data_IF_101783511020
#
_entry.id   IF_101783511020
#
_cell.length_a   1.000
_cell.length_b   1.000
_cell.length_c   1.000
_cell.angle_alpha   90.00
_cell.angle_beta   90.00
_cell.angle_gamma   90.00
#
_symmetry.space_group_name_H-M   'P 1'
#
loop_
_entity.id
_entity.type
_entity.pdbx_description
1 polymer ?
#
# COMPACT_ATOMS: atom_id res chain seq x y z
N UNK A 1 14.80 11.07 -6.03
CA UNK A 1 14.07 10.30 -6.13
C UNK A 1 13.08 9.26 -4.87
N UNK A 2 11.88 9.81 -4.31
CA UNK A 2 11.75 9.04 -3.29
C UNK A 2 11.59 7.34 -3.69
N UNK A 3 11.15 6.73 -2.58
CA UNK A 3 11.53 5.62 -2.52
C UNK A 3 10.56 4.70 -2.19
N UNK A 4 9.85 3.64 -2.17
CA UNK A 4 9.48 3.02 -1.64
C UNK A 4 9.10 3.32 0.03
N UNK A 5 10.34 3.27 0.86
CA UNK A 5 9.98 3.44 2.41
C UNK A 5 9.70 4.94 2.91
N UNK A 6 10.08 5.96 1.83
CA UNK A 6 9.54 7.27 1.77
C UNK A 6 7.93 7.25 2.00
N UNK A 7 7.41 6.18 0.96
CA UNK A 7 5.53 6.67 1.03
C UNK A 7 5.23 5.27 2.00
N UNK A 8 5.50 4.29 2.44
CA UNK A 8 5.14 4.02 3.57
C UNK A 8 5.30 4.82 4.36
N UNK A 9 6.30 5.59 4.96
CA UNK A 9 6.57 6.44 6.25
C UNK A 9 5.34 7.56 5.97
N UNK A 10 5.21 7.57 5.13
CA UNK A 10 4.02 8.58 4.81
C UNK A 10 2.77 7.83 5.38
N UNK A 11 2.67 6.74 4.65
CA UNK A 11 1.17 6.17 5.14
C UNK A 11 1.12 6.38 6.49
N UNK A 12 2.33 5.84 7.22
CA UNK A 12 1.82 5.32 8.41
C UNK A 12 1.80 6.97 9.61
N UNK A 13 2.30 7.38 9.08
CA UNK A 13 2.47 9.37 9.40
C UNK A 13 1.05 9.41 9.80
N UNK A 14 0.32 9.44 8.38
CA UNK A 14 -1.41 9.08 8.38
C UNK A 14 -2.19 8.30 9.16
N UNK A 15 -1.69 6.94 9.27
CA UNK A 15 -2.04 6.32 10.07
C UNK A 15 -2.14 6.81 11.62
N UNK A 16 -0.93 7.03 12.03
CA UNK A 16 -0.69 7.74 13.15
C UNK A 16 -1.64 8.49 13.78
N UNK A 17 -1.77 9.30 12.66
CA UNK A 17 -2.24 10.78 12.82
C UNK A 17 -4.05 10.29 13.23
N UNK A 18 -4.57 9.60 12.54
CA UNK A 18 -5.95 8.85 12.96
C UNK A 18 -5.87 8.05 14.08
N UNK A 19 -5.20 7.12 14.37
CA UNK A 19 -4.85 6.67 15.52
C UNK A 19 -4.85 7.39 17.11
N UNK A 20 -4.36 8.91 17.20
CA UNK A 20 -4.34 9.85 17.13
C UNK A 20 -5.74 10.59 18.10
N UNK A 21 -6.48 10.40 16.71
CA UNK A 21 -8.28 11.04 16.74
C UNK A 21 -8.54 10.07 17.63
N UNK A 22 -9.05 8.89 16.93
CA UNK A 22 -9.78 7.91 17.63
C UNK A 22 -9.48 7.61 19.39
N UNK A 23 -8.42 7.38 19.52
CA UNK A 23 -7.97 7.78 20.76
C UNK A 23 -8.91 8.65 21.93
N UNK A 24 -9.20 9.62 21.20
CA UNK A 24 -9.65 10.84 21.52
C UNK A 24 -10.92 11.19 21.53
N UNK A 25 -11.44 10.19 20.54
CA UNK A 25 -12.94 10.59 20.21
C UNK A 25 -13.69 10.22 21.51
N UNK A 26 -13.23 8.68 22.57
CA UNK A 26 -14.29 8.87 23.44
C UNK A 26 -14.26 9.95 24.87
N UNK A 27 -13.75 10.89 24.49
CA UNK A 27 -13.77 12.09 25.57
C UNK A 27 -14.28 13.28 25.15
N UNK A 28 -13.91 13.33 23.54
CA UNK A 28 -14.92 13.97 22.41
C UNK A 28 -16.15 13.82 22.12
N UNK A 29 -16.13 12.87 22.23
CA UNK A 29 -18.07 12.83 21.64
C UNK A 29 -18.92 12.82 23.08
N UNK A 30 -19.71 14.04 23.38
CA UNK A 30 -20.64 13.94 24.04
C UNK A 30 -21.34 13.31 24.29
N UNK A 31 -21.92 12.11 23.37
CA UNK A 31 -22.47 11.18 23.68
C UNK A 31 -22.30 9.97 24.31
N UNK A 32 -21.91 9.79 25.84
CA UNK A 32 -21.58 8.81 26.60
C UNK A 32 -21.90 7.20 26.01
N UNK A 33 -23.41 7.03 25.57
CA UNK A 33 -23.41 6.00 25.29
C UNK A 33 -23.02 5.03 24.00
N UNK A 34 -22.01 6.00 23.10
CA UNK A 34 -20.84 5.85 22.20
C UNK A 34 -19.80 5.57 22.93
N UNK A 35 -19.52 5.63 24.03
CA UNK A 35 -17.65 5.71 24.17
C UNK A 35 -17.24 3.84 24.19
N UNK A 36 -17.82 3.09 24.47
CA UNK A 36 -17.84 1.50 24.04
C UNK A 36 -17.11 1.43 22.46
N UNK A 37 -18.26 2.33 22.00
CA UNK A 37 -17.76 2.04 20.44
C UNK A 37 -16.48 2.86 19.89
N UNK A 38 -16.17 3.91 19.74
CA UNK A 38 -15.16 4.59 19.80
C UNK A 38 -13.68 3.85 20.57
N UNK A 39 -13.64 3.66 21.70
CA UNK A 39 -12.72 2.49 22.24
C UNK A 39 -12.16 1.07 21.51
N UNK A 40 -13.31 0.52 20.97
CA UNK A 40 -12.99 -0.34 19.55
C UNK A 40 -12.48 0.17 18.76
N UNK A 41 -13.21 1.19 18.12
CA UNK A 41 -12.22 1.86 17.13
C UNK A 41 -10.98 2.08 17.03
N UNK A 42 -10.56 2.86 17.82
CA UNK A 42 -9.34 3.05 18.52
C UNK A 42 -8.87 1.96 18.91
N UNK A 43 -9.13 0.71 19.11
CA UNK A 43 -8.35 -0.51 19.12
C UNK A 43 -7.47 -0.94 17.74
N UNK A 44 -8.61 -1.06 17.00
CA UNK A 44 -8.52 -1.52 15.63
C UNK A 44 -7.66 -0.63 14.63
N UNK A 45 -7.62 0.86 15.23
CA UNK A 45 -6.90 1.84 14.52
C UNK A 45 -5.43 1.56 14.91
N UNK A 46 -4.95 1.08 16.36
CA UNK A 46 -3.76 0.79 16.88
C UNK A 46 -3.25 -0.63 16.03
N UNK A 47 -3.97 -1.54 15.77
CA UNK A 47 -3.76 -2.60 14.72
C UNK A 47 -3.48 -2.59 13.72
N UNK A 48 -3.74 -1.56 12.79
CA UNK A 48 -3.13 -0.59 11.88
C UNK A 48 -1.88 -0.15 11.27
N UNK A 49 -1.82 0.58 12.73
CA UNK A 49 -0.39 0.99 12.96
C UNK A 49 0.61 0.32 13.31
N UNK A 50 0.49 -0.98 14.30
CA UNK A 50 1.26 -1.64 14.07
C UNK A 50 1.44 -2.43 12.77
N UNK A 51 0.83 -2.68 11.85
CA UNK A 51 0.82 -3.21 10.60
C UNK A 51 1.64 -2.22 10.13
N UNK A 52 1.61 -0.72 9.72
CA UNK A 52 2.43 -0.10 8.84
C UNK A 52 4.01 0.22 9.76
N UNK A 53 3.75 -0.33 10.58
CA UNK A 53 5.37 -0.29 11.29
C UNK A 53 6.35 -1.77 10.81
N UNK A 54 5.68 -2.64 11.20
CA UNK A 54 6.10 -3.89 10.46
C UNK A 54 6.33 -3.81 9.00
N UNK A 55 5.10 -3.18 8.00
CA UNK A 55 5.93 -2.79 6.88
C UNK A 55 7.40 -1.65 6.39
N UNK A 56 6.91 -0.82 7.31
CA UNK A 56 8.06 -0.10 7.09
C UNK A 56 9.41 -0.69 7.51
N UNK A 57 9.59 -1.73 8.44
CA UNK A 57 10.29 -2.47 9.23
C UNK A 57 11.03 -3.66 7.98
N UNK A 58 10.41 -3.81 7.20
CA UNK A 58 10.39 -5.07 6.00
C UNK A 58 11.14 -3.86 5.17
N UNK A 59 10.21 -3.15 4.30
CA UNK A 59 11.19 -2.37 3.80
C UNK A 59 12.71 -1.78 4.07
N UNK A 60 12.27 -1.74 5.02
CA UNK A 60 14.10 -1.24 5.37
C UNK A 60 15.21 -2.55 4.91
N UNK A 61 14.69 -3.37 5.56
CA UNK A 61 15.66 -4.54 5.76
C UNK A 61 15.61 -5.17 4.92
N UNK A 62 14.69 -5.36 3.78
CA UNK A 62 14.27 -6.24 2.84
C UNK A 62 14.47 -5.98 1.65
N UNK A 63 15.15 -5.94 0.53
CA UNK A 63 14.88 -5.23 -0.92
C UNK A 63 13.70 -5.24 -1.48
N UNK A 64 12.66 -4.56 -1.01
CA UNK A 64 10.97 -4.71 -1.43
C UNK A 64 11.11 -3.86 -2.97
N UNK A 65 11.19 -3.95 -4.15
CA UNK A 65 11.15 -3.84 -5.20
C UNK A 65 10.28 -2.42 -5.15
N UNK A 66 10.47 -1.21 -5.93
CA UNK A 66 9.36 0.13 -5.94
C UNK A 66 8.27 -0.34 -6.84
N UNK A 67 7.12 -0.31 -6.16
CA UNK A 67 5.73 -0.65 -6.93
C UNK A 67 4.54 0.80 -7.61
N UNK A 68 5.45 1.66 -6.72
CA UNK A 68 4.52 2.63 -8.05
C UNK A 68 5.27 3.28 -9.09
N UNK A 69 4.83 3.41 -10.39
CA UNK A 69 5.32 4.04 -11.37
C UNK A 69 5.79 5.34 -11.71
N UNK A 70 5.11 6.23 -10.77
CA UNK A 70 5.53 7.64 -10.07
C UNK A 70 5.37 7.85 -9.15
N UNK A 71 6.63 7.40 -8.32
CA UNK A 71 6.62 7.43 -7.01
C UNK A 71 6.59 8.98 -6.14
N UNK A 72 6.99 10.20 -7.21
CA UNK A 72 7.23 11.25 -6.53
C UNK A 72 5.55 11.60 -6.60
N UNK A 73 4.61 11.61 -7.63
CA UNK A 73 3.39 12.49 -7.87
C UNK A 73 2.64 11.44 -6.04
N UNK A 74 3.50 9.68 -6.59
CA UNK A 74 2.15 9.74 -5.04
C UNK A 74 2.46 10.13 -3.59
N UNK A 75 3.70 10.74 -3.60
CA UNK A 75 4.56 10.91 -2.34
C UNK A 75 3.68 12.19 -2.17
N UNK A 76 3.58 13.35 -3.11
CA UNK A 76 3.57 14.78 -3.05
C UNK A 76 1.48 14.28 -2.79
N UNK A 77 0.79 13.38 -3.38
CA UNK A 77 -0.43 13.73 -2.81
C UNK A 77 -0.95 13.19 -1.40
N UNK A 78 -0.04 11.69 -0.84
CA UNK A 78 0.15 11.85 0.60
C UNK A 78 0.51 12.92 1.51
N UNK A 79 1.21 13.39 0.73
CA UNK A 79 1.80 14.75 1.66
C UNK A 79 0.39 16.29 1.54
N UNK A 80 -0.03 16.25 0.76
CA UNK A 80 -1.21 16.78 0.61
C UNK A 80 -2.66 16.12 1.22
N UNK A 81 -3.07 14.83 1.63
CA UNK A 81 -3.60 14.21 2.18
C UNK A 81 -3.20 14.70 3.90
N UNK A 82 -1.99 14.55 4.18
CA UNK A 82 -1.25 15.12 5.36
C UNK A 82 -1.89 16.25 6.05
N UNK A 83 -1.94 17.04 4.88
CA UNK A 83 -1.87 19.20 5.51
C UNK A 83 -3.42 18.71 5.79
N UNK A 84 -4.66 17.62 4.75
CA UNK A 84 -5.71 17.94 4.81
C UNK A 84 -6.20 17.33 6.28
N UNK A 85 -5.82 16.24 6.92
CA UNK A 85 -5.93 15.57 7.93
C UNK A 85 -5.33 16.56 9.26
N UNK A 86 -4.48 17.10 9.05
CA UNK A 86 -3.81 17.93 10.23
C UNK A 86 -4.46 19.18 9.97
N UNK A 87 -5.28 19.64 9.27
CA UNK A 87 -5.83 20.98 9.06
C UNK A 87 -7.77 20.47 9.85
N UNK A 88 -8.13 19.09 9.56
CA UNK A 88 -9.24 18.09 10.12
C UNK A 88 -9.61 18.30 12.02
N UNK A 89 -8.13 18.10 12.13
CA UNK A 89 -7.44 17.48 13.43
C UNK A 89 -6.81 19.08 14.98
N UNK A 90 -7.32 20.10 13.77
CA UNK A 90 -7.09 21.44 14.35
C UNK A 90 -8.45 21.64 15.54
N UNK A 91 -8.10 22.03 16.88
CA UNK A 91 -8.97 22.28 17.78
C UNK A 91 -10.31 22.22 17.08
N UNK A 92 -10.42 20.73 17.33
CA UNK A 92 -11.25 19.85 17.77
C UNK A 92 -12.26 20.20 18.82
N UNK A 93 -13.12 20.55 19.16
CA UNK A 93 -13.89 21.10 20.50
C UNK A 93 -14.66 19.16 20.83
N UNK A 94 -15.38 19.40 21.98
CA UNK A 94 -16.35 18.46 22.15
C UNK A 94 -17.56 18.66 21.00
N UNK A 95 -17.40 16.90 20.51
CA UNK A 95 -18.50 16.72 19.35
C UNK A 95 -19.68 16.46 19.67
N UNK A 96 -21.47 17.07 19.03
CA UNK A 96 -21.83 15.86 19.00
C UNK A 96 -21.74 14.56 18.46
N UNK A 97 -23.00 13.51 18.80
CA UNK A 97 -22.64 12.68 17.82
C UNK A 97 -22.28 12.48 16.32
N UNK A 98 -23.42 13.02 15.90
CA UNK A 98 -23.21 13.35 14.04
C UNK A 98 -21.69 13.66 14.08
N UNK A 99 -21.60 14.81 14.71
CA UNK A 99 -19.98 15.79 14.54
C UNK A 99 -18.76 14.47 14.41
N UNK A 100 -19.14 13.77 15.72
CA UNK A 100 -18.14 12.49 15.70
C UNK A 100 -17.86 11.50 14.56
N UNK A 101 -19.16 10.84 14.40
CA UNK A 101 -18.97 10.35 12.70
C UNK A 101 -18.58 11.37 11.65
N UNK A 102 -18.76 12.65 11.29
CA UNK A 102 -18.45 13.31 10.26
C UNK A 102 -17.19 13.44 10.12
N UNK A 103 -16.64 13.59 11.59
CA UNK A 103 -14.94 13.45 11.40
C UNK A 103 -14.59 12.34 11.28
N UNK A 104 -15.00 11.33 12.10
CA UNK A 104 -14.05 10.11 11.62
C UNK A 104 -14.32 9.57 10.18
N UNK A 105 -15.30 9.80 9.30
CA UNK A 105 -15.58 9.26 7.85
C UNK A 105 -14.89 10.42 7.02
N UNK A 106 -14.14 11.52 7.61
CA UNK A 106 -13.75 12.40 6.65
C UNK A 106 -12.04 11.89 6.67
N UNK A 107 -11.99 11.77 8.32
CA UNK A 107 -10.48 11.02 8.07
C UNK A 107 -9.98 9.49 7.27
N UNK A 108 -11.38 8.32 7.57
CA UNK A 108 -10.97 7.29 6.58
C UNK A 108 -11.16 7.69 5.48
N UNK A 109 -11.94 8.64 4.84
CA UNK A 109 -12.03 9.11 3.41
C UNK A 109 -10.41 9.45 2.99
N UNK A 110 -9.69 10.62 3.49
CA UNK A 110 -8.25 10.74 3.47
C UNK A 110 -7.14 9.25 3.18
N UNK A 111 -7.70 8.15 4.20
CA UNK A 111 -6.89 6.96 4.36
C UNK A 111 -7.08 5.83 3.26
N UNK A 112 -8.29 6.07 2.29
CA UNK A 112 -9.09 5.49 1.67
C UNK A 112 -8.32 5.50 0.32
N UNK A 113 -6.84 6.30 0.48
CA UNK A 113 -6.17 6.76 -0.59
C UNK A 113 -5.71 5.80 -1.38
N UNK A 114 -5.54 5.63 -3.04
CA UNK A 114 -5.11 3.99 -3.84
C UNK A 114 -3.65 3.87 -3.84
N UNK A 115 -3.10 4.64 -3.05
CA UNK A 115 -1.50 4.06 -2.52
C UNK A 115 -1.77 3.06 -0.95
N UNK A 116 -2.74 3.16 -0.15
CA UNK A 116 -2.91 2.26 0.86
C UNK A 116 -3.20 0.73 0.02
N UNK A 117 -4.49 1.00 -0.73
CA UNK A 117 -4.58 -0.44 -1.48
C UNK A 117 -3.54 -1.38 -2.08
N UNK A 118 -2.90 0.04 -3.31
CA UNK A 118 -1.79 -1.24 -3.68
C UNK A 118 -0.63 -2.02 -2.90
N UNK A 119 -0.21 -1.05 -1.42
CA UNK A 119 0.73 -1.48 -0.65
C UNK A 119 -0.48 -2.61 0.63
N UNK A 120 -1.48 -2.75 0.66
CA UNK A 120 -2.11 -3.94 0.98
C UNK A 120 -1.77 -5.19 0.11
N UNK A 121 -2.42 -4.94 -1.14
CA UNK A 121 -1.94 -5.75 -2.25
C UNK A 121 -0.64 -6.87 -2.00
N UNK A 122 0.34 -5.99 -2.37
CA UNK A 122 1.77 -6.39 -2.18
C UNK A 122 2.00 -7.63 -0.90
N UNK A 123 1.34 -7.12 -0.02
CA UNK A 123 1.34 -7.93 1.37
C UNK A 123 0.74 -8.83 1.63
N UNK A 124 -0.65 -8.93 0.51
CA UNK A 124 -1.48 -10.26 0.53
C UNK A 124 -0.68 -11.53 0.48
N UNK A 125 0.95 -11.41 -0.07
CA UNK A 125 1.49 -12.64 -0.57
C UNK A 125 2.10 -13.05 0.45
N UNK A 126 2.48 -12.39 1.75
CA UNK A 126 3.69 -12.54 2.21
C UNK A 126 2.69 -12.91 4.04
N UNK A 127 1.52 -12.56 4.58
CA UNK A 127 1.20 -13.14 5.27
C UNK A 127 0.18 -14.31 5.34
N UNK A 128 0.10 -15.54 6.28
CA UNK A 128 -0.71 -16.55 6.16
C UNK A 128 -1.81 -16.36 7.20
N UNK A 129 -2.22 -15.05 7.62
CA UNK A 129 -3.39 -14.37 8.61
C UNK A 129 -4.47 -14.17 8.11
N UNK A 130 -4.87 -12.99 8.63
CA UNK A 130 -5.52 -11.81 8.03
C UNK A 130 -4.95 -10.40 6.94
N UNK A 131 -5.66 -10.82 6.31
CA UNK A 131 -4.84 -9.08 5.42
C UNK A 131 -4.87 -8.22 6.22
N UNK A 132 -4.19 -7.18 5.57
CA UNK A 132 -4.60 -5.74 6.46
C UNK A 132 -6.13 -5.22 6.02
N UNK A 133 -5.98 -5.44 4.69
CA UNK A 133 -7.55 -4.91 3.82
C UNK A 133 -8.46 -5.35 4.32
N UNK A 134 -8.38 -6.73 5.73
CA UNK A 134 -9.85 -6.85 5.82
C UNK A 134 -9.75 -6.34 7.25
N UNK A 135 -9.05 -5.64 7.62
CA UNK A 135 -9.19 -5.28 9.03
C UNK A 135 -9.46 -3.45 9.12
N UNK A 136 -8.97 -3.49 7.50
CA UNK A 136 -9.47 -2.00 7.12
C UNK A 136 -11.33 -2.53 7.03
N UNK A 137 -11.77 -3.43 5.94
CA UNK A 137 -12.78 -3.02 5.38
C UNK A 137 -13.64 -3.52 6.82
N UNK A 138 -13.54 -3.97 7.87
CA UNK A 138 -14.02 -4.07 9.15
C UNK A 138 -14.59 -2.66 10.36
N UNK A 139 -13.45 -1.87 10.10
CA UNK A 139 -13.19 -0.66 10.39
C UNK A 139 -14.45 0.61 9.83
N UNK A 140 -14.29 0.53 8.07
CA UNK A 140 -15.11 1.12 7.45
C UNK A 140 -16.66 0.50 7.79
N UNK A 141 -16.77 -0.70 7.65
CA UNK A 141 -18.24 -1.09 8.15
C UNK A 141 -18.69 -0.81 9.47
N UNK A 142 -17.69 -0.87 10.56
CA UNK A 142 -17.80 -0.19 12.50
C UNK A 142 -18.83 0.43 12.15
N UNK A 143 -18.25 1.63 11.40
CA UNK A 143 -18.49 3.07 10.99
C UNK A 143 -19.95 3.04 10.65
N UNK A 144 -20.24 2.85 9.46
CA UNK A 144 -21.18 2.73 8.99
C UNK A 144 -22.68 1.90 9.42
N UNK A 145 -22.05 0.77 10.51
CA UNK A 145 -23.53 -0.01 10.89
C UNK A 145 -23.82 0.43 12.22
N UNK A 146 -22.69 1.72 12.74
CA UNK A 146 -23.04 2.15 13.87
C UNK A 146 -23.65 3.62 14.21
N UNK A 147 -23.88 4.15 12.44
CA UNK A 147 -24.59 5.19 12.39
C UNK A 147 -26.09 4.76 12.29
N UNK A 148 -26.17 3.55 11.43
CA UNK A 148 -27.41 2.87 11.73
C UNK A 148 -28.38 2.54 12.57
N UNK A 149 -27.52 2.28 13.85
CA UNK A 149 -28.20 2.28 15.60
C UNK A 149 -28.23 3.36 16.00
N UNK A 150 -27.72 4.95 15.61
CA UNK A 150 -28.22 6.15 16.23
C UNK A 150 -29.49 6.47 16.21
N UNK A 151 -30.51 5.68 15.46
CA UNK A 151 -31.92 6.64 15.14
C UNK A 151 -31.96 6.65 13.29
N UNK A 152 -32.99 7.81 13.28
CA UNK A 152 -33.22 8.02 11.86
C UNK A 152 -32.14 9.37 11.84
N UNK A 153 -30.85 8.37 10.70
CA UNK A 153 -29.53 8.92 10.19
C UNK A 153 -30.20 10.20 9.00
N UNK A 154 -29.96 11.32 8.90
CA UNK A 154 -30.21 12.50 7.68
C UNK A 154 -29.95 11.41 6.37
N UNK A 155 -30.19 12.44 5.15
CA UNK A 155 -30.00 11.42 4.26
C UNK A 155 -28.76 11.61 3.34
N UNK A 156 -28.34 12.83 4.08
CA UNK A 156 -26.79 13.40 4.01
C UNK A 156 -25.54 12.68 4.33
N UNK A 157 -26.03 11.92 5.49
CA UNK A 157 -25.32 10.77 6.19
C UNK A 157 -24.88 9.64 5.70
N UNK A 158 -26.27 8.97 5.31
CA UNK A 158 -26.92 7.89 4.96
C UNK A 158 -26.03 7.96 3.08
N UNK A 159 -25.86 9.06 2.64
CA UNK A 159 -24.75 9.68 0.85
C UNK A 159 -24.10 9.30 1.11
N UNK A 160 -23.12 9.91 1.94
CA UNK A 160 -21.62 9.99 3.15
C UNK A 160 -21.12 8.65 2.69
N UNK A 161 -22.06 7.48 3.51
CA UNK A 161 -21.49 6.00 3.64
C UNK A 161 -21.49 5.27 2.90
N UNK A 162 -22.46 5.75 1.78
CA UNK A 162 -23.18 4.50 0.26
C UNK A 162 -21.79 5.54 -0.33
N UNK A 163 -20.85 6.41 -0.33
CA UNK A 163 -20.54 7.26 -1.24
C UNK A 163 -18.31 6.51 -0.91
N UNK A 164 -18.70 6.44 0.74
CA UNK A 164 -17.64 5.56 1.40
C UNK A 164 -17.25 4.19 0.72
N UNK A 165 -18.28 3.55 1.06
CA UNK A 165 -18.53 1.78 0.44
C UNK A 165 -18.11 1.88 -0.89
N UNK A 166 -18.92 2.77 -1.40
CA UNK A 166 -18.56 2.42 -3.36
C UNK A 166 -17.46 2.56 -3.64
N UNK A 167 -16.58 3.85 -2.80
CA UNK A 167 -15.22 4.16 -2.97
C UNK A 167 -14.29 3.33 -2.58
N UNK A 168 -14.38 2.54 -1.29
CA UNK A 168 -13.43 1.27 -1.03
C UNK A 168 -13.58 0.15 -1.51
N UNK A 169 -14.97 -0.27 -2.51
CA UNK A 169 -14.73 -0.97 -3.02
C UNK A 169 -14.12 -1.12 -4.64
N UNK A 170 -14.64 0.21 -5.14
CA UNK A 170 -13.73 0.76 -6.66
C UNK A 170 -12.13 0.70 -6.42
N UNK A 171 -11.65 1.50 -5.11
CA UNK A 171 -10.41 1.21 -5.36
C UNK A 171 -9.59 -0.15 -4.84
N UNK A 172 -10.48 -0.97 -4.16
CA UNK A 172 -10.19 -2.79 -4.07
C UNK A 172 -10.02 -3.56 -5.08
N UNK A 173 -10.88 -2.93 -6.19
CA UNK A 173 -10.85 -3.58 -7.57
C UNK A 173 -10.07 -3.05 -8.37
N UNK A 174 -9.65 -1.64 -8.66
CA UNK A 174 -8.75 -1.18 -9.09
C UNK A 174 -7.54 -1.92 -8.84
N UNK A 175 -7.13 -1.66 -7.55
CA UNK A 175 -5.92 -2.50 -7.61
C UNK A 175 -5.05 -3.76 -7.07
N UNK A 176 -6.48 -4.67 -7.00
CA UNK A 176 -6.29 -6.16 -7.86
C UNK A 176 -6.28 -6.17 -9.12
N UNK A 177 -6.69 -5.47 -10.11
CA UNK A 177 -7.21 -5.68 -11.70
C UNK A 177 -5.68 -5.30 -12.14
N UNK A 178 -5.03 -4.03 -11.22
CA UNK A 178 -3.42 -3.32 -11.48
C UNK A 178 -2.47 -4.10 -11.03
N UNK A 179 -2.47 -5.20 -10.11
CA UNK A 179 -1.71 -6.08 -9.65
C UNK A 179 -1.84 -7.16 -9.98
N UNK A 180 -2.51 -8.01 -11.10
CA UNK A 180 -2.94 -8.94 -12.09
C UNK A 180 -2.24 -8.43 -13.36
N UNK A 181 -2.04 -7.08 -13.96
CA UNK A 181 -1.54 -6.64 -15.08
C UNK A 181 -0.03 -6.30 -14.96
N UNK A 182 0.56 -6.02 -13.00
CA UNK A 182 1.43 -6.29 -12.83
C UNK A 182 2.33 -7.69 -13.39
N UNK A 183 1.42 -8.72 -12.51
CA UNK A 183 2.03 -10.26 -12.82
C UNK A 183 2.31 -10.56 -13.97
N UNK A 184 1.52 -10.16 -14.75
CA UNK A 184 1.66 -10.18 -16.53
C UNK A 184 2.66 -9.25 -16.89
N UNK A 185 3.20 -8.39 -16.75
CA UNK A 185 4.10 -7.67 -16.70
C UNK A 185 5.53 -8.60 -16.35
N UNK A 186 5.49 -8.94 -15.56
CA UNK A 186 7.04 -9.87 -15.08
C UNK A 186 6.97 -11.03 -16.10
N UNK A 187 6.13 -11.27 -16.51
CA UNK A 187 6.20 -12.52 -17.70
C UNK A 187 6.99 -11.84 -18.66
N UNK A 188 8.63 -12.35 -18.39
CA UNK A 188 9.14 -11.59 -19.86
C UNK A 188 9.21 -12.40 -21.30
N UNK A 189 9.06 -11.85 -22.28
CA UNK A 189 8.53 -12.75 -23.32
C UNK A 189 10.16 -13.21 -24.05
N UNK A 190 10.48 -14.29 -23.70
CA UNK A 190 11.63 -14.94 -24.41
C UNK A 190 11.33 -15.67 -25.36
N UNK A 191 11.96 -15.77 -26.59
CA UNK A 191 12.36 -16.86 -28.20
C UNK A 191 12.82 -18.00 -27.47
N UNK A 192 12.20 -18.93 -27.47
CA UNK A 192 12.48 -20.48 -27.05
C UNK A 192 13.26 -21.16 -27.63
N UNK A 193 13.48 -20.37 -29.07
CA UNK A 193 15.08 -20.78 -29.27
C UNK A 193 16.51 -20.29 -28.59
N UNK A 194 16.77 -18.99 -29.23
CA UNK A 194 17.98 -17.76 -28.78
C UNK A 194 17.55 -17.30 -27.56
N UNK A 195 16.54 -17.22 -26.88
CA UNK A 195 16.25 -17.10 -25.43
C UNK A 195 16.60 -15.02 -25.85
N UNK A 196 16.68 -14.98 -26.50
CA UNK A 196 16.51 -13.28 -26.83
C UNK A 196 14.66 -12.78 -26.35
N UNK A 197 14.69 -11.67 -25.54
CA UNK A 197 13.78 -11.30 -25.17
C UNK A 197 13.10 -9.93 -26.34
N UNK A 198 11.59 -10.09 -26.08
CA UNK A 198 10.75 -9.46 -27.07
C UNK A 198 10.80 -8.04 -25.98
N UNK A 199 10.96 -6.97 -26.55
CA UNK A 199 10.59 -5.64 -26.01
C UNK A 199 9.26 -4.97 -26.60
N UNK A 200 9.00 -4.01 -25.67
CA UNK A 200 7.48 -3.68 -25.60
C UNK A 200 7.28 -3.13 -27.42
N UNK A 201 8.12 -2.58 -28.23
CA UNK A 201 7.61 -2.30 -29.46
C UNK A 201 8.19 -3.57 -30.62
N UNK A 202 7.79 -4.25 -29.76
CA UNK A 202 8.11 -5.78 -30.93
C UNK A 202 9.74 -6.92 -31.27
N UNK A 203 10.63 -5.68 -31.09
CA UNK A 203 12.26 -5.96 -31.10
C UNK A 203 12.62 -7.33 -30.46
N UNK A 204 13.20 -7.91 -30.96
CA UNK A 204 14.12 -9.26 -30.14
C UNK A 204 15.53 -8.50 -29.71
N UNK A 205 15.76 -8.62 -28.76
CA UNK A 205 17.06 -8.57 -27.80
C UNK A 205 17.91 -9.08 -27.07
N UNK A 206 19.02 -8.99 -26.92
CA UNK A 206 19.57 -9.73 -26.11
C UNK A 206 19.04 -9.67 -24.65
N UNK A 207 18.69 -10.66 -23.39
CA UNK A 207 18.36 -10.72 -21.97
C UNK A 207 19.21 -10.02 -21.17
N UNK A 208 20.41 -10.09 -21.16
CA UNK A 208 21.72 -8.97 -20.61
C UNK A 208 21.06 -6.91 -21.01
N UNK A 209 20.84 -6.95 -22.24
CA UNK A 209 20.11 -5.81 -22.65
C UNK A 209 19.20 -5.08 -21.94
N UNK A 210 17.69 -6.42 -21.94
CA UNK A 210 16.69 -6.24 -21.01
C UNK A 210 16.91 -5.90 -19.68
N UNK A 211 17.76 -6.60 -18.99
CA UNK A 211 18.27 -6.88 -17.56
C UNK A 211 18.97 -5.66 -17.16
N UNK A 212 19.27 -4.84 -17.81
CA UNK A 212 21.01 -3.82 -17.75
C UNK A 212 19.54 -2.17 -17.65
N UNK A 213 18.80 -2.67 -18.75
CA UNK A 213 17.86 -1.12 -19.05
C UNK A 213 17.25 -0.84 -17.95
N UNK A 214 16.75 -2.46 -16.82
CA UNK A 214 15.15 -2.26 -16.20
C UNK A 214 15.94 -2.41 -14.63
N UNK A 215 17.58 -2.31 -14.46
CA UNK A 215 18.05 -2.44 -13.13
C UNK A 215 19.11 -1.97 -13.15
N UNK A 216 19.59 -1.99 -11.67
CA UNK A 216 21.09 -1.58 -11.91
C UNK A 216 21.90 -2.84 -11.82
N UNK A 217 21.76 -4.07 -12.18
CA UNK A 217 22.62 -5.10 -12.53
C UNK A 217 23.78 -4.45 -13.97
N UNK A 218 24.73 -4.88 -13.77
CA UNK A 218 25.49 -4.72 -14.75
C UNK A 218 26.49 -6.28 -14.95
N UNK A 219 26.41 -6.56 -16.29
CA UNK A 219 27.18 -7.93 -16.66
C UNK A 219 28.38 -7.79 -17.06
N UNK A 220 29.32 -8.40 -16.20
CA UNK A 220 30.47 -8.67 -16.90
C UNK A 220 30.63 -10.06 -17.67
N UNK A 221 31.71 -10.14 -18.20
CA UNK A 221 31.80 -11.44 -19.28
C UNK A 221 33.02 -12.11 -18.58
N UNK A 222 32.90 -13.20 -18.14
CA UNK A 222 33.86 -14.83 -17.36
C UNK A 222 33.59 -15.75 -17.86
N UNK A 223 33.92 -17.05 -17.89
CA UNK A 223 34.32 -18.17 -18.32
C UNK A 223 34.16 -18.90 -17.30
N UNK A 224 33.30 -19.37 -16.62
CA UNK A 224 33.20 -20.70 -15.39
C UNK A 224 34.46 -21.91 -16.03
N UNK A 225 34.76 -22.85 -14.66
CA UNK A 225 35.53 -23.97 -14.89
C UNK A 225 35.58 -24.73 -15.74
N UNK A 226 34.08 -25.23 -16.07
CA UNK A 226 33.37 -26.52 -16.70
C UNK A 226 33.28 -26.06 -18.26
N UNK A 227 33.30 -24.45 -18.87
CA UNK A 227 33.35 -23.96 -19.81
C UNK A 227 35.11 -23.54 -20.52
N UNK A 228 35.67 -23.54 -19.58
CA UNK A 228 36.92 -23.49 -19.73
C UNK A 228 37.73 -24.97 -20.36
N UNK A 229 37.08 -25.77 -19.33
CA UNK A 229 37.56 -27.26 -19.46
C UNK A 229 37.15 -27.58 -21.12
N UNK A 230 35.86 -27.35 -21.51
CA UNK A 230 35.45 -27.90 -22.70
C UNK A 230 35.33 -26.95 -23.59
N UNK A 231 35.92 -25.73 -23.99
CA UNK A 231 36.13 -25.53 -24.88
C UNK A 231 37.60 -24.80 -25.15
N UNK A 232 38.25 -24.54 -24.21
CA UNK A 232 39.44 -23.82 -24.27
C UNK A 232 40.44 -25.25 -23.42
N UNK A 233 40.29 -26.52 -23.22
CA UNK A 233 41.40 -27.48 -23.39
C UNK A 233 42.53 -27.21 -23.04
N UNK A 234 43.01 -27.08 -24.44
CA UNK A 234 44.29 -26.59 -24.79
C UNK A 234 44.86 -25.73 -24.38
N UNK A 235 44.16 -24.69 -23.46
CA UNK A 235 44.90 -23.70 -22.88
C UNK A 235 45.19 -24.03 -21.24
N UNK A 236 44.98 -25.49 -20.75
CA UNK A 236 45.08 -25.98 -19.46
C UNK A 236 46.10 -26.78 -18.94
N UNK A 237 47.12 -27.27 -19.90
CA UNK A 237 48.54 -27.70 -19.57
C UNK A 237 49.34 -27.13 -20.22
N UNK A 238 49.92 -25.84 -18.97
CA UNK A 238 51.33 -25.94 -19.21
C UNK A 238 51.64 -24.93 -17.90
N UNK A 239 51.41 -25.87 -16.72
CA UNK A 239 52.17 -25.30 -15.47
C UNK A 239 53.40 -25.58 -15.66
N UNK A 240 54.59 -25.11 -15.94
CA UNK A 240 56.02 -25.62 -15.71
C UNK A 240 56.39 -24.53 -14.70
#
# INVERSE_FOLDING_TARGET
MPTLIDIVSQCLLLERLAAGLYRRLPDLCEERSLHPFWESMARQEREHVRYWEGLLELCEKERIPQIFDEPESVLDELKKVEKQVQAALKNVEPLTASASFLLAYRIEFFLMHPAFEALFHLMRKQTKDRSPEDTYEQHIQGLLHALEKMGPVSAEFRLIGDMMNRLWNVNRLMASQLSDIRNLRGLIPICMHCKNVRNDEGYWGKVENYVESRSRAQFSHGICPECMRKYYSEYMDDES
#
